data_IF_103290346928
#
_entry.id   IF_103290346928
#
_cell.length_a   1.000
_cell.length_b   1.000
_cell.length_c   1.000
_cell.angle_alpha   90.00
_cell.angle_beta   90.00
_cell.angle_gamma   90.00
#
_symmetry.space_group_name_H-M   'P 1'
#
loop_
_entity.id
_entity.type
_entity.pdbx_description
1 polymer ?
#
# COMPACT_ATOMS: atom_id res chain seq x y z
N UNK A 1 -13.33 -28.20 11.08
CA UNK A 1 -12.15 -27.50 10.62
C UNK A 1 -12.24 -26.84 9.38
N UNK A 2 -12.49 -25.45 9.74
CA UNK A 2 -12.94 -24.70 8.84
C UNK A 2 -12.19 -24.23 7.63
N UNK A 3 -12.53 -23.64 6.53
CA UNK A 3 -11.40 -22.99 5.69
C UNK A 3 -11.09 -21.88 5.71
N UNK A 4 -9.92 -20.73 5.28
CA UNK A 4 -9.41 -19.92 5.83
C UNK A 4 -10.76 -18.87 5.02
N UNK A 5 -11.21 -19.26 3.83
CA UNK A 5 -12.09 -18.44 3.04
C UNK A 5 -13.45 -18.05 3.86
N UNK A 6 -13.96 -19.28 4.84
CA UNK A 6 -14.75 -19.76 5.51
C UNK A 6 -15.08 -18.65 6.64
N UNK A 7 -13.44 -18.62 7.27
CA UNK A 7 -12.83 -17.60 8.64
C UNK A 7 -13.55 -15.80 7.90
N UNK A 8 -12.72 -15.82 6.78
CA UNK A 8 -12.79 -14.32 6.26
C UNK A 8 -14.67 -14.08 5.75
N UNK A 9 -15.11 -14.67 5.43
CA UNK A 9 -16.45 -15.01 4.88
C UNK A 9 -17.37 -14.43 6.00
N UNK A 10 -16.98 -15.10 7.34
CA UNK A 10 -18.37 -15.23 8.40
C UNK A 10 -17.69 -14.10 9.24
N UNK A 11 -16.09 -13.51 8.73
CA UNK A 11 -16.07 -11.77 9.36
C UNK A 11 -16.74 -10.87 8.33
N UNK A 12 -16.70 -10.96 7.69
CA UNK A 12 -17.31 -9.73 6.83
C UNK A 12 -19.15 -10.11 6.79
N UNK A 13 -19.29 -10.83 6.84
CA UNK A 13 -20.78 -11.09 7.12
C UNK A 13 -21.23 -11.08 8.73
N UNK A 14 -20.73 -10.84 9.83
CA UNK A 14 -20.78 -10.90 11.14
C UNK A 14 -20.82 -9.12 11.50
N UNK A 15 -20.84 -8.22 10.28
CA UNK A 15 -20.48 -6.43 10.92
C UNK A 15 -21.86 -6.08 11.54
N UNK A 16 -21.49 -6.14 12.78
CA UNK A 16 -22.37 -5.67 13.66
C UNK A 16 -21.28 -4.68 14.57
N UNK A 17 -20.01 -4.37 14.36
CA UNK A 17 -19.03 -4.16 14.77
C UNK A 17 -19.06 -2.21 15.21
N UNK A 18 -19.79 -2.20 16.47
CA UNK A 18 -19.30 -0.77 17.07
C UNK A 18 -18.25 -0.37 17.99
N UNK A 19 -17.93 0.53 17.12
CA UNK A 19 -16.58 0.82 18.11
C UNK A 19 -16.95 2.01 18.51
N UNK A 20 -17.01 1.90 19.70
CA UNK A 20 -17.86 3.36 21.11
C UNK A 20 -16.75 3.75 21.03
N UNK A 21 -15.39 3.80 21.36
CA UNK A 21 -14.54 4.97 21.63
C UNK A 21 -13.43 4.72 20.22
N UNK A 22 -13.50 4.27 19.25
CA UNK A 22 -12.45 4.57 18.26
C UNK A 22 -12.90 5.49 17.14
N UNK A 23 -12.15 5.45 15.28
CA UNK A 23 -12.25 6.41 15.15
C UNK A 23 -13.70 5.64 13.71
N UNK A 24 -14.44 6.14 13.52
CA UNK A 24 -15.59 5.63 12.57
C UNK A 24 -15.10 5.34 11.27
N UNK A 25 -14.37 6.22 10.72
CA UNK A 25 -13.81 6.72 8.96
C UNK A 25 -13.20 4.98 9.40
N UNK A 26 -12.40 4.29 9.64
CA UNK A 26 -11.60 3.03 8.81
C UNK A 26 -12.42 2.35 9.21
N UNK A 27 -13.57 2.25 10.17
CA UNK A 27 -14.69 1.42 10.62
C UNK A 27 -15.39 1.04 9.46
N UNK A 28 -15.91 2.80 8.81
CA UNK A 28 -16.63 2.12 7.70
C UNK A 28 -16.36 2.11 6.10
N UNK A 29 -14.65 1.77 5.92
CA UNK A 29 -14.11 1.99 4.50
C UNK A 29 -13.50 0.71 4.59
N UNK A 30 -12.75 0.16 5.89
CA UNK A 30 -12.13 -0.94 5.93
C UNK A 30 -11.85 -1.97 6.71
N UNK A 31 -13.44 -2.05 7.61
CA UNK A 31 -14.26 -2.87 8.65
C UNK A 31 -13.08 -2.57 9.50
N UNK A 32 -12.02 -1.91 9.79
CA UNK A 32 -11.13 -2.13 11.10
C UNK A 32 -11.42 -1.05 12.50
N UNK A 33 -11.65 -1.57 13.73
CA UNK A 33 -11.65 -0.63 14.35
C UNK A 33 -10.26 0.03 15.10
N UNK A 34 -10.14 1.52 15.21
CA UNK A 34 -8.94 2.02 15.95
C UNK A 34 -9.59 2.82 16.69
N UNK A 35 -9.05 2.18 17.98
CA UNK A 35 -9.45 3.11 19.32
C UNK A 35 -8.08 3.66 20.04
N UNK A 36 -6.96 2.99 20.21
CA UNK A 36 -6.07 4.10 20.67
C UNK A 36 -5.34 4.87 19.88
N UNK A 37 -4.96 5.99 20.07
CA UNK A 37 -3.97 7.47 19.96
C UNK A 37 -2.80 6.66 19.10
N UNK A 38 -2.31 5.47 19.70
CA UNK A 38 -1.05 4.98 18.63
C UNK A 38 -1.61 4.59 17.33
N UNK A 39 -2.78 3.50 17.27
CA UNK A 39 -3.39 3.42 16.06
C UNK A 39 -4.01 4.42 14.79
N UNK A 40 -4.16 5.45 15.24
CA UNK A 40 -4.71 6.31 14.62
C UNK A 40 -3.88 7.84 14.07
N UNK A 41 -2.77 7.89 15.20
CA UNK A 41 -1.44 8.52 14.41
C UNK A 41 -1.02 7.81 13.24
N UNK A 42 -0.79 6.51 13.78
CA UNK A 42 -0.22 5.58 12.57
C UNK A 42 -0.82 5.59 11.14
N UNK A 43 -2.19 5.38 11.36
CA UNK A 43 -2.77 5.38 10.28
C UNK A 43 -2.96 6.53 9.46
N UNK A 44 -3.03 7.84 9.97
CA UNK A 44 -2.89 9.44 9.68
C UNK A 44 -1.41 10.00 8.67
N UNK A 45 -0.46 8.92 9.75
CA UNK A 45 1.13 9.56 9.00
C UNK A 45 1.53 8.64 7.81
N UNK A 46 0.58 7.64 8.07
CA UNK A 46 0.73 6.60 6.38
C UNK A 46 0.00 7.28 5.77
N UNK A 47 -1.24 7.53 5.71
CA UNK A 47 -1.90 8.64 4.57
C UNK A 47 -1.03 9.26 3.78
N UNK A 48 -0.68 10.50 5.04
CA UNK A 48 0.00 11.81 4.07
C UNK A 48 1.71 10.89 3.43
N UNK A 49 2.43 9.92 4.21
CA UNK A 49 3.31 9.35 3.68
C UNK A 49 2.96 8.77 2.44
N UNK A 50 1.91 8.06 1.99
CA UNK A 50 1.95 7.69 0.86
C UNK A 50 1.16 8.85 -0.11
N UNK A 51 0.89 9.71 0.22
CA UNK A 51 0.42 11.32 -0.17
C UNK A 51 1.45 12.17 -0.87
N UNK A 52 2.61 12.31 0.20
CA UNK A 52 3.55 12.76 -0.34
C UNK A 52 4.35 11.62 -1.41
N UNK A 53 4.82 10.53 -1.00
CA UNK A 53 5.30 9.53 -1.90
C UNK A 53 4.74 9.41 -3.72
N UNK A 54 3.43 10.10 -3.29
CA UNK A 54 2.78 10.13 -5.16
C UNK A 54 3.34 11.51 -5.58
N UNK A 55 3.29 12.53 -4.98
CA UNK A 55 3.80 13.54 -5.22
C UNK A 55 5.16 13.56 -5.61
N UNK A 56 5.66 13.08 -5.30
CA UNK A 56 7.08 13.17 -5.47
C UNK A 56 7.61 12.19 -6.74
N UNK A 57 6.79 11.43 -6.86
CA UNK A 57 7.30 10.19 -8.06
C UNK A 57 6.66 11.05 -9.06
N UNK A 58 5.72 11.92 -9.24
CA UNK A 58 4.90 12.45 -10.45
C UNK A 58 5.49 12.89 -11.26
N UNK A 59 6.23 13.96 -11.05
CA UNK A 59 7.53 14.71 -11.60
C UNK A 59 8.43 14.21 -12.17
N UNK A 60 8.71 12.84 -11.76
CA UNK A 60 9.79 12.13 -12.42
C UNK A 60 9.37 11.34 -13.42
N UNK A 61 8.00 10.82 -13.17
CA UNK A 61 7.95 10.16 -14.25
C UNK A 61 7.20 11.07 -15.63
N UNK A 62 6.79 11.98 -15.19
CA UNK A 62 6.42 13.01 -16.05
C UNK A 62 7.89 13.22 -17.03
N UNK A 63 9.06 13.34 -16.21
CA UNK A 63 10.12 14.06 -16.96
C UNK A 63 10.79 12.79 -17.70
N UNK A 64 10.81 11.86 -17.49
CA UNK A 64 10.97 10.64 -18.12
C UNK A 64 10.93 10.82 -19.40
N UNK A 65 9.43 11.03 -19.24
CA UNK A 65 8.41 10.74 -20.63
C UNK A 65 9.16 11.70 -21.22
N UNK A 66 9.33 13.25 -20.75
CA UNK A 66 9.61 14.57 -21.28
C UNK A 66 10.94 14.31 -22.31
N UNK A 67 11.94 14.37 -21.69
CA UNK A 67 13.38 13.94 -22.25
C UNK A 67 13.31 12.76 -22.81
N UNK A 68 12.58 11.69 -22.50
CA UNK A 68 12.91 10.03 -23.82
C UNK A 68 14.25 9.82 -23.06
N UNK A 69 14.01 9.93 -21.91
CA UNK A 69 15.40 9.42 -21.24
C UNK A 69 15.42 9.03 -19.50
N UNK A 70 15.60 7.99 -19.23
CA UNK A 70 15.61 7.36 -17.95
C UNK A 70 16.80 7.56 -16.73
N UNK A 71 17.85 8.47 -17.26
CA UNK A 71 19.28 8.43 -16.59
C UNK A 71 18.94 8.55 -14.75
N UNK A 72 17.37 8.71 -14.18
CA UNK A 72 17.94 9.42 -12.69
C UNK A 72 18.03 7.86 -12.07
N UNK A 73 17.59 6.95 -12.53
CA UNK A 73 17.51 5.49 -11.90
C UNK A 73 18.41 4.13 -12.49
N UNK A 74 18.75 3.89 -11.86
CA UNK A 74 19.64 2.41 -12.39
C UNK A 74 18.56 1.10 -12.08
N UNK A 75 18.54 0.28 -13.33
CA UNK A 75 18.02 -1.61 -13.20
C UNK A 75 17.97 -1.87 -12.07
N UNK A 76 18.86 -2.30 -11.31
CA UNK A 76 19.30 -2.75 -10.09
C UNK A 76 18.60 -2.31 -8.73
N UNK A 77 18.82 -0.54 -9.03
CA UNK A 77 17.94 0.12 -7.89
C UNK A 77 16.50 -0.14 -7.73
N UNK A 78 15.75 -0.42 -8.93
CA UNK A 78 14.90 -0.74 -9.37
C UNK A 78 13.92 -2.28 -9.03
N UNK A 79 14.68 -2.81 -9.37
CA UNK A 79 15.03 -4.11 -8.83
C UNK A 79 15.00 -4.45 -7.46
N UNK A 80 15.75 -3.82 -6.66
CA UNK A 80 15.96 -3.77 -5.42
C UNK A 80 14.51 -3.60 -4.58
N UNK A 81 13.63 -2.07 -5.37
CA UNK A 81 12.62 -2.03 -4.84
C UNK A 81 11.26 -2.89 -4.68
N UNK A 82 11.14 -3.22 -6.23
CA UNK A 82 10.36 -3.96 -6.52
C UNK A 82 10.48 -5.00 -5.23
N UNK A 83 11.46 -5.99 -5.60
CA UNK A 83 11.29 -7.08 -4.63
C UNK A 83 11.52 -6.71 -2.90
N UNK A 84 11.86 -5.72 -2.43
CA UNK A 84 11.23 -5.47 -1.16
C UNK A 84 10.33 -4.84 -1.09
N UNK A 85 9.14 -4.32 -1.68
CA UNK A 85 7.72 -4.35 -2.22
C UNK A 85 6.83 -5.56 -2.53
N UNK A 86 7.46 -6.70 -3.14
CA UNK A 86 6.95 -8.20 -3.37
C UNK A 86 7.07 -8.86 -1.83
N UNK A 87 8.24 -8.83 -1.12
CA UNK A 87 8.25 -9.13 0.49
C UNK A 87 7.70 -8.62 0.86
N UNK A 88 7.67 -7.08 0.74
CA UNK A 88 6.78 -6.61 2.49
C UNK A 88 5.45 -6.95 1.91
N UNK A 89 4.40 -7.11 0.74
CA UNK A 89 3.53 -7.10 0.36
C UNK A 89 2.93 -8.87 0.47
N UNK A 90 4.44 -9.55 0.80
CA UNK A 90 4.40 -11.39 0.88
C UNK A 90 3.72 -10.85 2.91
N UNK A 91 4.62 -10.39 3.57
CA UNK A 91 5.12 -10.35 4.93
C UNK A 91 3.32 -10.14 5.27
N UNK A 92 2.81 -9.22 4.82
CA UNK A 92 1.58 -8.63 5.05
C UNK A 92 0.19 -9.29 4.73
N UNK A 93 0.12 -10.50 3.58
CA UNK A 93 -0.64 -11.56 3.49
C UNK A 93 -1.02 -12.62 4.62
N UNK A 94 1.00 -12.96 4.62
CA UNK A 94 1.30 -14.05 5.86
C UNK A 94 0.83 -13.54 7.05
N UNK A 95 0.97 -12.70 7.33
CA UNK A 95 0.69 -11.89 9.01
C UNK A 95 -0.53 -11.64 9.32
N UNK A 96 -1.56 -11.81 8.34
CA UNK A 96 -2.95 -11.30 7.76
C UNK A 96 -3.31 -10.00 8.58
N UNK A 97 -1.85 -9.22 8.32
CA UNK A 97 -1.97 -7.29 8.89
C UNK A 97 -3.30 -6.75 8.35
N UNK A 98 -3.75 -5.44 9.27
CA UNK A 98 -4.86 -5.09 8.96
C UNK A 98 -5.54 -4.38 7.29
N UNK A 99 -6.52 -4.53 7.20
CA UNK A 99 -6.84 -4.15 5.56
C UNK A 99 -5.75 -2.72 4.80
N UNK A 100 -6.01 -1.95 5.77
CA UNK A 100 -4.90 -0.50 5.19
C UNK A 100 -3.71 -1.29 4.84
N UNK A 101 -3.00 -1.37 5.50
CA UNK A 101 -1.51 -1.71 5.20
C UNK A 101 -1.50 -3.06 4.34
N UNK A 102 -2.09 -4.24 3.67
CA UNK A 102 -2.44 -4.72 2.53
C UNK A 102 -2.43 -3.60 1.40
N UNK A 103 -3.94 -2.80 1.54
CA UNK A 103 -3.61 -1.90 0.38
C UNK A 103 -2.66 -1.30 0.21
N UNK A 104 -1.88 -0.86 1.36
CA UNK A 104 -0.54 0.41 0.93
C UNK A 104 0.15 -0.70 0.07
N UNK A 105 0.63 -1.21 0.71
CA UNK A 105 2.03 -2.61 0.27
C UNK A 105 1.15 -3.03 -1.45
N UNK A 106 0.01 -3.06 -1.51
CA UNK A 106 -0.24 -3.14 -3.54
C UNK A 106 0.01 -1.41 -4.17
N UNK A 107 -0.23 -0.90 -3.31
CA UNK A 107 -0.10 0.63 -3.97
C UNK A 107 1.46 1.14 -4.34
N UNK A 108 1.78 0.26 -3.16
CA UNK A 108 3.50 1.05 -3.74
C UNK A 108 4.37 0.15 -4.87
N UNK A 109 4.00 -0.99 -5.08
CA UNK A 109 3.89 -1.83 -6.46
C UNK A 109 3.65 -1.10 -7.85
N UNK A 110 2.52 -0.08 -7.88
CA UNK A 110 1.56 0.14 -8.99
C UNK A 110 3.32 1.24 -9.60
N UNK A 111 3.31 2.61 -9.23
CA UNK A 111 4.83 3.31 -9.31
C UNK A 111 5.62 2.50 -9.98
N UNK A 112 6.37 1.37 -8.94
CA UNK A 112 7.79 1.27 -9.27
C UNK A 112 7.64 0.30 -10.95
N UNK A 113 6.67 -0.47 -10.92
CA UNK A 113 6.65 -0.80 -12.10
C UNK A 113 5.89 -0.01 -13.66
N UNK A 114 5.68 1.22 -13.09
CA UNK A 114 5.79 2.27 -13.92
C UNK A 114 7.09 2.79 -14.62
N UNK A 115 7.96 3.27 -13.10
CA UNK A 115 9.05 3.23 -13.76
C UNK A 115 10.25 2.09 -14.22
N UNK A 116 9.74 1.07 -13.51
CA UNK A 116 10.67 -0.10 -14.61
C UNK A 116 10.05 0.01 -15.70
N UNK A 117 9.01 0.32 -16.12
CA UNK A 117 8.74 -0.17 -17.89
C UNK A 117 9.18 1.15 -18.42
N UNK A 118 9.29 2.58 -17.75
CA UNK A 118 10.31 3.90 -18.51
C UNK A 118 11.33 3.36 -18.53
N UNK A 119 12.01 3.20 -17.34
CA UNK A 119 13.55 2.71 -17.99
C UNK A 119 13.53 1.50 -18.98
N UNK A 120 12.75 0.46 -19.31
CA UNK A 120 13.06 -0.60 -20.19
C UNK A 120 12.56 0.55 -21.71
N UNK A 121 11.79 1.16 -21.82
CA UNK A 121 11.41 1.79 -22.70
C UNK A 121 12.87 2.89 -23.23
N UNK A 122 12.81 4.00 -21.88
CA UNK A 122 13.62 5.57 -22.41
C UNK A 122 15.64 4.99 -21.85
N UNK A 123 15.55 3.58 -21.90
CA UNK A 123 17.16 2.99 -21.57
C UNK A 123 18.32 3.72 -22.17
#
# INVERSE_FOLDING_TARGET
MYSPLYSFAKRFMESNATCPNGWEFPLYWFDECIDTIWMKTGFILGLIELFIWFIALTPQIMLNIKNEHSGAFTVTFIGCWIIGDLLNLMVVILTEQVTVVKMLAIFYLFPDFILLLQLAKYA
#
